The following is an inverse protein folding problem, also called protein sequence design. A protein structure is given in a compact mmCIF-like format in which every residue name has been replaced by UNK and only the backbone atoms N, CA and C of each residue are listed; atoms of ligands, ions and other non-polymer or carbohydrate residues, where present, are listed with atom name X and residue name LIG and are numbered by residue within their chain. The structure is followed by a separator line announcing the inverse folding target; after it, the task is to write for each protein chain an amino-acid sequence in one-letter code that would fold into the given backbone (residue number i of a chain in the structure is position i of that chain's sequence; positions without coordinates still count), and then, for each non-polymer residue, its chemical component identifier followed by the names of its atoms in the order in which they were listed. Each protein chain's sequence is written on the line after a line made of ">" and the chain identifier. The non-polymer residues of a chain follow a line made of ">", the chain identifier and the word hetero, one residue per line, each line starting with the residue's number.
data_IF_294133045045
#
_entry.id   IF_294133045045
#
_cell.length_a   1.000
_cell.length_b   1.000
_cell.length_c   1.000
_cell.angle_alpha   90.00
_cell.angle_beta   90.00
_cell.angle_gamma   90.00
#
_symmetry.space_group_name_H-M   'P 1'
#
loop_
_entity.id
_entity.type
_entity.pdbx_description
1 polymer ?
#
# COMPACT_ATOMS: atom_id res chain seq x y z
N UNK A 1 -6.02 0.65 -16.58
CA UNK A 1 -6.94 1.08 -15.67
C UNK A 1 -6.25 0.95 -13.99
N UNK A 2 -5.96 1.96 -13.17
CA UNK A 2 -5.17 1.84 -11.79
C UNK A 2 -6.37 0.90 -11.00
N UNK A 3 -5.78 -0.17 -10.53
CA UNK A 3 -6.48 -1.34 -10.03
C UNK A 3 -6.08 -0.59 -8.19
N UNK A 4 -5.57 -0.05 -7.97
CA UNK A 4 -5.39 0.76 -6.54
C UNK A 4 -5.81 2.06 -6.67
N UNK A 5 -6.06 3.09 -7.62
CA UNK A 5 -7.63 3.55 -7.66
C UNK A 5 -8.79 3.46 -7.69
N UNK A 6 -9.23 1.93 -7.97
CA UNK A 6 -10.37 1.50 -7.93
C UNK A 6 -10.53 0.95 -6.44
N UNK A 7 -9.68 0.29 -5.84
CA UNK A 7 -9.51 -0.17 -4.64
C UNK A 7 -9.81 1.15 -3.30
N UNK A 8 -8.78 2.12 -3.44
CA UNK A 8 -9.18 3.29 -2.50
C UNK A 8 -10.60 4.01 -2.72
N UNK A 9 -10.91 4.05 -3.88
CA UNK A 9 -12.17 4.49 -4.23
C UNK A 9 -13.28 4.00 -3.16
N UNK A 10 -13.46 2.69 -3.85
CA UNK A 10 -14.47 1.76 -3.07
C UNK A 10 -14.22 1.98 -1.49
N UNK A 11 -13.03 1.42 -0.87
CA UNK A 11 -12.46 1.43 0.69
C UNK A 11 -12.82 2.76 1.06
N UNK A 12 -12.47 3.95 0.55
CA UNK A 12 -12.97 5.45 1.35
C UNK A 12 -14.52 5.82 1.30
N UNK A 13 -14.75 5.24 0.00
CA UNK A 13 -16.71 5.54 0.31
C UNK A 13 -17.07 5.26 1.50
N UNK A 14 -16.69 4.21 1.85
CA UNK A 14 -17.38 3.26 3.05
C UNK A 14 -17.12 3.77 3.91
N UNK A 15 -15.99 4.68 4.62
CA UNK A 15 -15.92 5.29 5.68
C UNK A 15 -16.90 6.41 5.91
N UNK A 16 -17.44 7.44 4.32
CA UNK A 16 -18.43 7.79 4.87
C UNK A 16 -17.64 9.23 5.40
N UNK A 17 -16.46 9.58 5.25
CA UNK A 17 -15.99 10.57 5.99
C UNK A 17 -15.30 12.16 4.64
N UNK A 18 -15.25 13.20 4.77
CA UNK A 18 -14.84 14.09 4.21
C UNK A 18 -13.59 13.79 3.47
N UNK A 19 -13.46 14.00 1.57
CA UNK A 19 -12.35 14.51 1.30
C UNK A 19 -11.46 14.86 2.48
N UNK A 20 -11.47 15.75 2.95
CA UNK A 20 -11.03 17.20 3.60
C UNK A 20 -10.53 16.65 4.80
N UNK A 21 -11.34 15.84 5.69
CA UNK A 21 -11.05 14.78 6.77
C UNK A 21 -10.08 14.07 6.50
N UNK A 22 -10.47 12.98 5.51
CA UNK A 22 -9.57 12.19 5.32
C UNK A 22 -8.13 12.82 4.84
N UNK A 23 -7.93 13.85 4.23
CA UNK A 23 -6.71 14.19 3.42
C UNK A 23 -5.99 14.58 5.08
N UNK A 24 -6.32 15.21 5.99
CA UNK A 24 -6.09 16.34 7.12
C UNK A 24 -5.22 15.08 8.10
N UNK A 25 -6.22 13.77 8.10
CA UNK A 25 -5.59 12.59 8.94
C UNK A 25 -4.80 11.30 8.19
N UNK A 26 -4.35 11.97 7.21
CA UNK A 26 -3.09 11.21 6.22
C UNK A 26 -1.99 12.32 6.06
N UNK A 27 -2.17 13.76 6.71
CA UNK A 27 -1.17 14.64 6.05
C UNK A 27 -0.87 14.82 5.20
N UNK A 28 -1.75 14.74 3.98
CA UNK A 28 -1.81 15.72 2.55
C UNK A 28 -2.89 16.37 2.15
N UNK A 29 -2.51 16.96 1.05
CA UNK A 29 -3.70 17.84 0.60
C UNK A 29 -5.03 17.16 0.46
N UNK A 30 -5.86 18.02 0.43
CA UNK A 30 -7.29 17.42 -0.18
C UNK A 30 -7.08 17.11 -1.54
N UNK A 31 -6.27 18.03 -2.65
CA UNK A 31 -5.78 18.21 -3.79
C UNK A 31 -5.24 17.00 -4.15
N UNK A 32 -3.91 16.73 -3.54
CA UNK A 32 -3.36 15.48 -3.80
C UNK A 32 -4.23 13.97 -3.55
N UNK A 33 -4.64 13.88 -2.52
CA UNK A 33 -5.77 12.68 -1.96
C UNK A 33 -7.11 12.99 -2.97
N UNK A 34 -7.73 13.99 -3.81
CA UNK A 34 -8.25 13.97 -4.83
C UNK A 34 -7.78 13.17 -6.02
N UNK A 35 -6.03 13.91 -6.35
CA UNK A 35 -5.41 12.83 -7.48
C UNK A 35 -5.65 11.38 -7.47
N UNK A 36 -5.27 10.91 -6.39
CA UNK A 36 -5.19 9.49 -5.83
C UNK A 36 -6.52 9.07 -6.07
N UNK A 37 -7.49 9.65 -5.74
CA UNK A 37 -8.89 9.26 -5.82
C UNK A 37 -9.70 8.80 -7.67
N UNK A 38 -8.56 9.92 -8.28
CA UNK A 38 -9.01 9.99 -9.95
C UNK A 38 -7.87 8.80 -10.74
N UNK A 39 -7.34 8.46 -10.01
CA UNK A 39 -6.04 8.04 -10.77
C UNK A 39 -5.35 8.89 -11.37
N UNK A 40 -5.42 10.35 -11.07
CA UNK A 40 -4.37 10.72 -12.04
C UNK A 40 -2.38 10.74 -11.58
N UNK A 41 -2.73 10.65 -10.24
CA UNK A 41 -1.42 9.87 -9.97
C UNK A 41 -1.40 8.41 -8.96
N UNK A 42 -0.57 7.45 -9.40
CA UNK A 42 -0.25 6.52 -9.31
C UNK A 42 -0.08 6.26 -7.74
N UNK A 43 0.04 4.77 -6.83
CA UNK A 43 -0.15 4.64 -5.90
C UNK A 43 1.58 5.44 -4.97
N UNK A 44 1.27 5.76 -3.59
CA UNK A 44 2.44 6.59 -2.86
C UNK A 44 3.30 6.21 -2.64
N UNK A 45 4.44 6.58 -1.65
CA UNK A 45 5.50 5.60 -0.84
C UNK A 45 4.88 4.88 -0.15
N UNK A 46 5.78 3.99 0.64
CA UNK A 46 5.62 3.03 1.26
C UNK A 46 4.94 3.48 2.77
N UNK A 47 5.39 5.15 3.34
CA UNK A 47 4.86 5.26 4.09
C UNK A 47 3.46 5.84 4.19
N UNK A 48 3.24 6.42 3.36
CA UNK A 48 1.95 6.89 2.85
C UNK A 48 0.95 5.43 2.70
N UNK A 49 1.42 4.95 1.84
CA UNK A 49 0.58 3.39 1.96
C UNK A 49 0.24 3.02 3.29
N UNK A 50 0.81 2.62 4.04
CA UNK A 50 0.73 2.15 5.46
C UNK A 50 -0.02 3.15 6.06
N UNK A 51 -0.04 4.52 5.94
CA UNK A 51 -0.83 5.40 6.70
C UNK A 51 -2.76 4.99 6.01
N UNK A 52 -2.82 5.11 5.13
CA UNK A 52 -3.95 4.93 3.88
C UNK A 52 -4.54 3.54 4.77
N UNK A 53 -3.46 2.59 4.76
CA UNK A 53 -4.27 1.07 5.53
C UNK A 53 -4.85 1.49 6.74
N UNK A 54 -3.97 2.01 7.05
CA UNK A 54 -4.73 2.74 8.75
C UNK A 54 -5.91 2.84 8.84
N UNK A 55 -6.00 4.40 7.84
CA UNK A 55 -6.52 4.92 8.37
C UNK A 55 -8.45 4.11 7.79
N UNK A 56 -8.04 3.47 6.70
CA UNK A 56 -9.21 2.32 5.95
C UNK A 56 -9.28 1.62 6.96
N UNK A 57 -8.44 1.20 8.21
CA UNK A 57 -9.25 0.25 8.83
C UNK A 57 -9.40 -1.31 8.10
N UNK A 58 -8.29 -1.28 7.20
CA UNK A 58 -8.23 -2.80 6.53
C UNK A 58 -8.29 -3.99 6.88
N UNK A 59 -9.13 -4.70 7.15
CA UNK A 59 -8.66 -6.16 7.50
C UNK A 59 -7.50 -6.71 6.93
N UNK A 60 -6.98 -7.47 7.97
CA UNK A 60 -6.07 -8.22 7.52
C UNK A 60 -5.73 -8.60 5.70
N UNK A 61 -6.96 -9.28 5.52
CA UNK A 61 -7.24 -10.03 4.08
C UNK A 61 -6.98 -8.98 3.20
N UNK A 62 -7.92 -7.51 3.74
CA UNK A 62 -7.93 -6.49 2.50
C UNK A 62 -6.50 -5.82 2.74
N UNK A 63 -5.73 -5.64 3.91
CA UNK A 63 -4.64 -5.46 3.92
C UNK A 63 -3.62 -5.89 2.74
N UNK A 64 -3.12 -7.32 2.82
CA UNK A 64 -2.60 -7.95 1.80
C UNK A 64 -2.96 -7.50 0.42
N UNK A 65 -4.57 -7.60 -0.15
CA UNK A 65 -4.70 -7.19 -1.24
C UNK A 65 -4.32 -5.94 -1.62
N UNK A 66 -4.67 -4.80 -0.67
CA UNK A 66 -3.86 -3.39 -0.85
C UNK A 66 -2.28 -3.54 -1.38
N UNK A 67 -1.58 -3.95 -0.46
CA UNK A 67 -0.32 -4.36 -0.87
C UNK A 67 0.00 -5.15 -2.31
N UNK A 68 -0.40 -5.93 -2.08
CA UNK A 68 -0.21 -6.73 -3.28
C UNK A 68 -0.30 -6.05 -4.61
N UNK A 69 -1.55 -5.33 -4.88
CA UNK A 69 -2.15 -4.63 -5.92
C UNK A 69 -1.22 -3.08 -6.16
N UNK A 70 -0.70 -2.55 -5.24
CA UNK A 70 0.05 -1.37 -4.99
C UNK A 70 1.30 -2.26 -5.47
N UNK A 71 2.29 -3.32 -5.04
CA UNK A 71 3.24 -3.85 -5.52
C UNK A 71 3.53 -3.70 -6.90
N UNK A 72 2.13 -4.73 -7.40
CA UNK A 72 1.92 -4.93 -8.97
C UNK A 72 1.85 -3.81 -9.79
N UNK A 73 1.38 -2.54 -9.46
CA UNK A 73 1.44 -1.01 -10.55
C UNK A 73 3.24 -0.77 -10.41
N UNK A 74 3.45 -0.53 -9.30
CA UNK A 74 4.70 -0.05 -9.05
C UNK A 74 5.71 -0.98 -9.15
N UNK A 75 5.52 -2.21 -9.77
CA UNK A 75 6.70 -3.04 -10.12
C UNK A 75 7.88 -3.19 -8.70
N UNK A 76 7.13 -3.47 -7.55
CA UNK A 76 7.54 -3.18 -6.59
C UNK A 76 7.57 -4.67 -5.62
N UNK A 77 8.31 -4.73 -3.93
CA UNK A 77 7.97 -5.37 -3.35
C UNK A 77 6.51 -5.00 -2.36
N UNK A 78 5.59 -5.87 -2.34
CA UNK A 78 4.65 -5.29 -1.12
C UNK A 78 5.32 -4.37 0.17
N UNK A 79 4.80 -3.68 0.15
CA UNK A 79 5.07 -3.17 1.36
C UNK A 79 5.11 -3.90 2.73
N UNK A 80 3.89 -4.44 3.41
CA UNK A 80 4.24 -5.13 4.49
C UNK A 80 5.06 -6.19 3.97
N UNK A 81 5.30 -6.72 3.43
CA UNK A 81 6.33 -8.20 3.06
C UNK A 81 8.13 -7.23 3.06
N UNK A 82 7.91 -5.69 2.65
CA UNK A 82 9.22 -4.79 2.74
C UNK A 82 9.60 -4.38 4.53
N UNK A 83 8.44 -4.05 5.02
CA UNK A 83 8.54 -3.88 6.36
C UNK A 83 9.31 -4.93 7.14
N UNK A 84 8.83 -6.07 6.99
CA UNK A 84 8.81 -7.43 7.97
C UNK A 84 10.67 -7.25 7.70
N UNK A 85 10.85 -8.13 6.56
CA UNK A 85 12.36 -8.20 6.24
C UNK A 85 13.22 -6.77 6.18
N UNK A 86 12.63 -5.75 6.44
CA UNK A 86 13.72 -4.53 6.64
C UNK A 86 14.00 -4.39 8.40
N UNK A 87 13.08 -4.87 9.16
CA UNK A 87 12.86 -4.81 10.50
C UNK A 87 13.80 -5.98 10.92
N UNK A 88 13.85 -7.63 10.36
CA UNK A 88 14.08 -8.36 10.48
C UNK A 88 15.32 -8.96 10.00
N UNK A 89 16.50 -7.73 10.03
CA UNK A 89 18.06 -8.37 9.40
C UNK A 89 18.51 -9.29 9.68
N UNK A 90 18.56 -9.97 10.74
CA UNK A 90 19.02 -10.80 11.12
C UNK A 90 18.33 -12.31 10.38
N UNK A 91 17.06 -12.05 9.68
CA UNK A 91 16.70 -13.22 8.55
C UNK A 91 17.18 -12.90 7.53
N UNK A 92 18.45 -11.79 7.31
CA UNK A 92 18.46 -11.56 5.79
C UNK A 92 18.91 -12.88 5.19
N UNK A 93 20.17 -13.42 5.59
CA UNK A 93 20.15 -14.44 5.02
C UNK A 93 19.48 -15.81 4.55
N UNK A 94 18.91 -16.11 6.09
CA UNK A 94 17.85 -17.21 5.67
C UNK A 94 17.19 -16.68 4.22
N UNK A 95 16.46 -15.49 4.39
CA UNK A 95 15.82 -15.40 3.45
C UNK A 95 16.66 -15.40 1.51
N UNK A 96 17.56 -14.65 1.78
CA UNK A 96 18.75 -14.96 0.39
C UNK A 96 18.74 -16.46 0.36
N UNK A 97 19.11 -17.47 0.74
CA UNK A 97 18.86 -18.63 0.77
C UNK A 97 17.63 -19.73 0.03
N UNK A 98 16.59 -19.10 0.98
CA UNK A 98 15.05 -19.80 0.00
C UNK A 98 15.16 -18.94 -1.42
N UNK A 99 15.33 -17.23 -1.31
CA UNK A 99 15.14 -16.93 -2.74
C UNK A 99 16.10 -17.10 -4.05
N UNK A 100 17.83 -17.75 -3.45
CA UNK A 100 18.32 -18.64 -4.61
C UNK A 100 18.16 -20.07 -5.01
N UNK A 101 17.49 -20.64 -3.65
CA UNK A 101 17.06 -22.08 -4.04
C UNK A 101 16.03 -22.15 -5.58
N UNK A 102 15.14 -20.73 -4.91
CA UNK A 102 13.89 -20.99 -6.67
C UNK A 102 13.99 -20.18 -7.05
N UNK A 103 15.32 -19.68 -7.66
CA UNK A 103 15.62 -19.00 -8.57
C UNK A 103 16.74 -19.88 -9.70
N UNK A 104 17.44 -20.94 -8.68
CA UNK A 104 18.14 -21.99 -9.36
C UNK A 104 17.63 -22.92 -9.95
N UNK A 105 15.95 -23.59 -9.34
CA UNK A 105 15.59 -24.71 -10.25
C UNK A 105 15.32 -24.24 -11.75
#
# INVERSE_FOLDING_TARGET
>A
MSKFKTFLKKEFNKKNVSQNKFAQSLGISSFYLGQLLKGEKGPPDRKLQIKISEELELSEKKKRQYFDLIAKEKNDIPTDIYEKIFKNSEKWNDIRKIIKREVEK
#
